data_IF_421541399173
#
_entry.id   IF_421541399173
#
_cell.length_a   1.000
_cell.length_b   1.000
_cell.length_c   1.000
_cell.angle_alpha   90.00
_cell.angle_beta   90.00
_cell.angle_gamma   90.00
#
_symmetry.space_group_name_H-M   'P 1'
#
loop_
_entity.id
_entity.type
_entity.pdbx_description
1 polymer ?
#
# COMPACT_ATOMS: atom_id res chain seq x y z
N UNK A 1 -8.03 19.94 -1.09
CA UNK A 1 -7.29 19.20 -2.11
C UNK A 1 -7.41 17.63 -1.63
N UNK A 2 -8.29 16.96 -1.91
CA UNK A 2 -9.23 15.64 -1.45
C UNK A 2 -8.74 14.54 -2.96
N UNK A 3 -8.86 13.52 -2.52
CA UNK A 3 -8.46 12.23 -3.15
C UNK A 3 -10.08 11.57 -3.69
N UNK A 4 -10.19 11.54 -4.98
CA UNK A 4 -11.48 11.71 -5.21
C UNK A 4 -12.59 12.81 -4.50
N UNK A 5 -13.98 11.36 -4.51
CA UNK A 5 -15.07 11.91 -3.62
C UNK A 5 -15.02 10.99 -2.10
N UNK A 6 -13.79 10.22 -1.70
CA UNK A 6 -13.98 9.47 -0.82
C UNK A 6 -13.10 10.09 0.21
N UNK A 7 -11.83 10.32 0.25
CA UNK A 7 -10.65 10.72 0.91
C UNK A 7 -10.17 11.84 1.32
N UNK A 8 -10.61 12.56 2.40
CA UNK A 8 -10.19 14.21 2.60
C UNK A 8 -8.51 14.17 3.30
N UNK A 9 -7.64 15.01 2.69
CA UNK A 9 -6.80 15.58 3.58
C UNK A 9 -6.63 16.09 4.48
N UNK A 10 -5.99 15.68 5.79
CA UNK A 10 -6.46 16.42 7.17
C UNK A 10 -5.07 17.32 7.32
N UNK A 11 -3.75 16.75 7.19
CA UNK A 11 -2.70 17.64 7.72
C UNK A 11 -1.56 16.85 7.34
N UNK A 12 -0.21 17.37 6.48
CA UNK A 12 0.60 16.76 6.27
C UNK A 12 1.49 15.73 7.41
N UNK A 13 1.69 14.59 7.58
CA UNK A 13 2.82 13.77 8.31
C UNK A 13 3.96 13.73 7.89
N UNK A 14 4.20 14.13 6.67
CA UNK A 14 5.90 13.73 6.08
C UNK A 14 6.08 13.88 4.72
N UNK A 15 7.45 13.90 4.25
CA UNK A 15 7.73 13.54 3.18
C UNK A 15 8.80 12.97 2.77
N UNK A 16 9.25 12.03 2.02
CA UNK A 16 10.63 11.49 1.98
C UNK A 16 10.38 10.82 0.18
N UNK A 17 11.63 9.73 -0.07
CA UNK A 17 11.87 9.54 -1.07
C UNK A 17 10.94 8.95 -2.65
N UNK A 18 9.85 8.41 -1.81
CA UNK A 18 8.36 7.79 -2.50
C UNK A 18 7.13 8.86 -2.68
N UNK A 19 7.14 9.97 -2.00
CA UNK A 19 6.67 11.01 -2.23
C UNK A 19 6.17 11.49 -0.71
N UNK A 20 5.04 11.87 -0.72
CA UNK A 20 4.05 12.27 0.66
C UNK A 20 3.11 12.04 1.64
N UNK A 21 3.07 12.06 2.90
CA UNK A 21 2.48 11.35 3.72
C UNK A 21 1.64 11.92 4.07
N UNK A 22 0.03 12.02 4.33
CA UNK A 22 -0.80 12.63 5.20
C UNK A 22 -1.68 12.20 5.57
N UNK A 23 -2.12 12.28 7.14
CA UNK A 23 -3.53 12.28 7.66
C UNK A 23 -4.51 12.49 6.81
N UNK A 24 -5.53 11.69 6.62
CA UNK A 24 -6.93 11.50 5.65
C UNK A 24 -7.96 11.12 6.90
N UNK A 25 -8.86 11.30 6.07
CA UNK A 25 -10.24 10.73 6.77
C UNK A 25 -11.12 10.33 5.37
N UNK A 26 -11.53 8.78 5.67
CA UNK A 26 -12.51 7.97 4.96
C UNK A 26 -13.94 8.29 4.65
N UNK A 27 -14.36 9.33 3.89
CA UNK A 27 -15.77 10.03 4.46
C UNK A 27 -16.72 9.05 4.20
N UNK A 28 -16.37 8.07 3.70
CA UNK A 28 -17.68 6.36 3.39
C UNK A 28 -17.64 5.54 4.38
N UNK A 29 -15.69 5.70 5.09
CA UNK A 29 -16.11 4.66 6.49
C UNK A 29 -16.06 5.16 8.03
N UNK A 30 -16.04 6.86 7.95
CA UNK A 30 -16.24 7.77 8.93
C UNK A 30 -14.61 7.39 10.10
N UNK A 31 -14.13 6.75 9.50
CA UNK A 31 -12.12 6.60 10.05
C UNK A 31 -11.04 7.77 9.42
N UNK A 32 -10.33 7.49 10.28
CA UNK A 32 -9.04 8.46 9.97
C UNK A 32 -8.28 7.25 9.82
N UNK A 33 -6.74 7.90 8.68
CA UNK A 33 -5.83 6.95 8.08
C UNK A 33 -4.59 7.56 8.01
N UNK A 34 -3.80 6.97 7.38
CA UNK A 34 -2.90 7.66 6.28
C UNK A 34 -3.08 7.63 4.99
N UNK A 35 -2.41 8.64 4.22
CA UNK A 35 -2.52 8.70 2.58
C UNK A 35 -1.16 8.46 2.28
N UNK A 36 -0.47 7.92 1.37
CA UNK A 36 0.58 8.04 1.13
C UNK A 36 0.68 8.12 -0.92
N UNK A 37 0.90 9.51 -1.20
CA UNK A 37 0.79 10.26 -2.53
C UNK A 37 2.40 9.81 -3.13
N UNK A 38 2.35 9.26 -4.17
CA UNK A 38 3.22 8.42 -4.90
C UNK A 38 3.41 9.29 -5.99
N UNK A 39 4.72 9.67 -6.34
CA UNK A 39 5.04 10.78 -7.29
C UNK A 39 5.04 9.46 -8.82
N UNK A 40 4.35 10.43 -9.99
CA UNK A 40 4.07 9.11 -11.19
C UNK A 40 5.91 9.32 -11.37
N UNK A 41 5.76 8.37 -11.89
CA UNK A 41 7.51 8.08 -12.71
C UNK A 41 8.20 6.97 -12.15
N UNK A 42 7.90 6.16 -10.40
CA UNK A 42 8.36 4.98 -9.81
C UNK A 42 7.19 4.29 -9.92
N UNK A 43 7.53 2.47 -10.10
CA UNK A 43 7.13 1.79 -10.18
C UNK A 43 7.26 1.62 -8.64
N UNK A 44 5.81 0.71 -7.83
CA UNK A 44 6.50 -0.27 -7.54
C UNK A 44 4.91 -1.39 -8.17
N UNK A 45 5.30 -2.02 -9.19
CA UNK A 45 4.32 -2.60 -9.94
C UNK A 45 4.69 -4.51 -9.93
N UNK A 46 5.94 -4.39 -9.73
CA UNK A 46 5.74 -6.10 -10.06
C UNK A 46 6.92 -6.76 -8.81
N UNK A 47 6.75 -7.06 -7.18
CA UNK A 47 6.92 -7.57 -6.72
C UNK A 47 6.63 -7.68 -4.77
N UNK A 48 5.15 -7.61 -5.30
CA UNK A 48 4.57 -8.21 -4.43
C UNK A 48 4.12 -9.45 -4.57
N UNK A 49 4.84 -10.56 -5.03
CA UNK A 49 5.08 -11.99 -5.22
C UNK A 49 3.69 -12.20 -3.82
N UNK A 50 2.60 -12.55 -4.07
CA UNK A 50 1.59 -13.29 -3.57
C UNK A 50 2.52 -14.88 -3.61
N UNK A 51 3.02 -14.70 -2.99
CA UNK A 51 3.97 -15.71 -2.56
C UNK A 51 3.04 -17.06 -2.30
N UNK A 52 3.14 -18.12 -3.70
CA UNK A 52 2.51 -19.47 -3.63
C UNK A 52 3.22 -20.07 -2.61
N UNK A 53 2.42 -20.56 -1.31
CA UNK A 53 2.76 -21.20 -0.09
C UNK A 53 2.84 -22.36 -0.82
N UNK A 54 4.19 -22.70 -0.52
CA UNK A 54 5.09 -24.29 -0.98
C UNK A 54 4.04 -25.14 -0.58
N UNK A 55 3.57 -26.00 -1.48
CA UNK A 55 3.03 -27.39 -1.02
C UNK A 55 4.19 -27.98 -0.12
N UNK A 56 3.55 -28.84 0.91
CA UNK A 56 3.97 -29.40 2.04
C UNK A 56 4.94 -30.35 1.17
N UNK A 57 6.24 -30.87 1.48
CA UNK A 57 7.27 -31.35 1.64
C UNK A 57 6.83 -32.73 0.63
N UNK A 58 6.97 -32.81 -0.77
CA UNK A 58 7.27 -34.29 -1.36
C UNK A 58 8.56 -34.79 -0.79
N UNK A 59 8.64 -35.63 0.05
CA UNK A 59 9.89 -36.93 0.38
C UNK A 59 10.03 -37.05 -1.15
N UNK A 60 11.67 -37.73 -1.13
CA UNK A 60 12.32 -38.45 -2.15
C UNK A 60 12.26 -39.81 -1.73
N UNK A 61 11.26 -40.63 -2.19
CA UNK A 61 11.41 -42.15 -1.81
C UNK A 61 12.38 -42.37 -1.91
N UNK A 62 13.80 -42.52 -1.15
CA UNK A 62 14.83 -43.37 -1.85
C UNK A 62 15.15 -44.65 -1.87
N UNK A 63 15.56 -45.12 -3.43
CA UNK A 63 15.41 -46.17 -3.88
C UNK A 63 16.17 -47.25 -3.54
#
# INVERSE_FOLDING_TARGET
>A
MDFGDRYVKVMPLGAAGMGEVWEGRDTRLGRSGTIKVVRPGRPDDRTAGHGSIGAPGAMPRSR
#
